data_IF_002938508607
#
_entry.id   IF_002938508607
#
_cell.length_a   1.000
_cell.length_b   1.000
_cell.length_c   1.000
_cell.angle_alpha   90.00
_cell.angle_beta   90.00
_cell.angle_gamma   90.00
#
_symmetry.space_group_name_H-M   'P 1'
#
loop_
_entity.id
_entity.type
_entity.pdbx_description
1 polymer ?
#
# COMPACT_ATOMS: atom_id res chain seq x y z
N UNK A 1 -14.63 -0.64 -19.11
CA UNK A 1 -12.53 -0.27 -18.70
C UNK A 1 -12.21 -1.78 -18.87
N UNK A 2 -11.40 -2.36 -20.24
CA UNK A 2 -10.52 -3.45 -20.18
C UNK A 2 -9.84 -3.56 -19.34
N UNK A 3 -9.63 -5.09 -19.57
CA UNK A 3 -8.75 -5.68 -18.02
C UNK A 3 -6.95 -4.90 -18.32
N UNK A 4 -6.63 -4.35 -19.23
CA UNK A 4 -5.36 -3.99 -19.45
C UNK A 4 -5.04 -2.15 -19.14
N UNK A 5 -6.21 -1.48 -19.21
CA UNK A 5 -6.61 -0.15 -18.47
C UNK A 5 -6.74 -0.01 -17.19
N UNK A 6 -7.28 -1.14 -16.55
CA UNK A 6 -7.14 -1.42 -15.41
C UNK A 6 -5.87 -1.60 -14.63
N UNK A 7 -5.24 -2.53 -15.00
CA UNK A 7 -3.77 -2.96 -14.96
C UNK A 7 -3.35 -1.71 -15.12
N UNK A 8 -2.90 -0.78 -16.18
CA UNK A 8 -2.31 0.62 -16.47
C UNK A 8 -2.76 1.41 -15.03
N UNK A 9 -3.66 1.37 -14.52
CA UNK A 9 -4.38 2.87 -13.78
C UNK A 9 -3.90 2.11 -12.30
N UNK A 10 -3.84 0.96 -12.02
CA UNK A 10 -3.51 0.07 -10.67
C UNK A 10 -1.70 0.56 -11.06
N UNK A 11 -0.82 0.60 -11.51
CA UNK A 11 0.35 0.60 -11.77
C UNK A 11 0.93 1.59 -11.54
N UNK A 12 0.18 2.84 -11.80
CA UNK A 12 0.47 3.99 -11.84
C UNK A 12 -0.26 4.71 -10.40
N UNK A 13 -1.49 4.00 -10.05
CA UNK A 13 -1.23 3.94 -8.35
C UNK A 13 -0.48 3.75 -7.42
N UNK A 14 -0.13 2.42 -7.82
CA UNK A 14 1.26 2.26 -6.99
C UNK A 14 2.62 3.02 -7.10
N UNK A 15 2.94 3.54 -8.09
CA UNK A 15 4.11 4.69 -8.01
C UNK A 15 3.58 5.46 -7.54
N UNK A 16 2.90 6.61 -7.85
CA UNK A 16 2.24 7.19 -7.11
C UNK A 16 2.19 7.44 -5.70
N UNK A 17 1.81 6.09 -5.25
CA UNK A 17 2.02 5.60 -3.73
C UNK A 17 3.39 5.43 -3.32
N UNK A 18 4.19 4.55 -4.17
CA UNK A 18 5.93 4.87 -3.82
C UNK A 18 6.31 5.92 -3.29
N UNK A 19 6.00 7.15 -4.29
CA UNK A 19 6.53 8.30 -4.40
C UNK A 19 5.84 9.48 -3.20
N UNK A 20 4.48 8.61 -2.48
CA UNK A 20 4.29 9.68 -1.28
C UNK A 20 4.87 9.06 -0.45
N UNK A 21 5.22 7.65 -0.34
CA UNK A 21 5.51 7.22 0.65
C UNK A 21 7.31 7.66 0.87
N UNK A 22 7.92 7.51 -0.08
CA UNK A 22 9.36 8.17 -0.19
C UNK A 22 9.57 9.53 0.30
N UNK A 23 8.67 10.41 -0.16
CA UNK A 23 8.64 11.65 -0.25
C UNK A 23 8.38 12.08 1.87
N UNK A 24 7.26 11.42 2.52
CA UNK A 24 6.93 11.23 3.53
C UNK A 24 8.47 10.76 4.51
N UNK A 25 8.95 9.62 4.01
CA UNK A 25 10.18 9.32 4.91
C UNK A 25 11.22 10.64 5.01
N UNK A 26 11.58 11.17 3.44
CA UNK A 26 12.56 12.38 3.36
C UNK A 26 12.11 13.59 4.65
N UNK A 27 10.42 13.67 4.93
CA UNK A 27 10.11 14.81 5.70
C UNK A 27 10.54 14.10 7.34
N UNK A 28 10.16 12.85 7.54
CA UNK A 28 10.33 12.31 8.57
C UNK A 28 12.04 12.64 9.26
N UNK A 29 13.03 12.00 8.01
CA UNK A 29 14.54 12.40 8.35
C UNK A 29 14.98 14.41 8.23
N UNK A 30 14.35 14.78 7.58
CA UNK A 30 14.33 16.46 8.22
C UNK A 30 13.95 16.94 9.15
N UNK A 31 13.04 15.65 10.34
CA UNK A 31 12.28 16.23 11.57
C UNK A 31 11.20 17.06 11.44
N UNK A 32 11.08 16.97 10.38
CA UNK A 32 9.20 17.35 9.99
C UNK A 32 7.79 16.16 10.54
N UNK A 33 7.97 16.14 11.77
CA UNK A 33 6.44 15.31 11.82
C UNK A 33 5.32 14.80 10.87
N UNK A 34 5.36 13.93 10.44
CA UNK A 34 3.60 13.87 9.65
C UNK A 34 2.59 13.70 10.57
N UNK A 35 1.30 14.13 9.95
CA UNK A 35 -0.06 13.68 10.68
C UNK A 35 0.05 12.37 10.41
N UNK A 36 -0.70 12.00 11.93
CA UNK A 36 -2.06 10.19 11.48
C UNK A 36 -2.55 10.25 10.97
N UNK A 37 -3.07 10.88 10.24
CA UNK A 37 -4.19 11.22 9.18
C UNK A 37 -3.68 10.83 8.00
N UNK A 38 -2.56 11.68 7.83
CA UNK A 38 -1.98 11.49 6.48
C UNK A 38 -1.31 9.94 6.58
N UNK A 39 -0.54 9.42 7.51
CA UNK A 39 0.20 7.92 7.48
C UNK A 39 -1.23 7.07 7.40
N UNK A 40 -2.45 7.35 8.36
CA UNK A 40 -3.32 6.59 8.22
C UNK A 40 -4.30 6.25 6.79
N UNK A 41 -4.20 7.33 5.88
CA UNK A 41 -4.49 7.45 4.75
C UNK A 41 -3.91 6.86 3.38
N UNK A 42 -2.51 6.99 3.36
CA UNK A 42 -1.92 6.42 2.70
C UNK A 42 -1.69 5.03 2.90
N UNK A 43 -1.98 4.04 3.99
CA UNK A 43 -1.84 2.72 4.32
C UNK A 43 -3.28 2.55 4.26
N UNK A 44 -4.52 3.37 3.94
CA UNK A 44 -5.73 2.72 3.14
C UNK A 44 -5.71 2.52 1.58
N UNK A 45 -4.86 3.82 1.23
CA UNK A 45 -4.75 3.51 0.23
C UNK A 45 -3.67 2.08 -0.59
N UNK A 46 -2.86 2.15 0.10
CA UNK A 46 -2.06 0.65 0.00
C UNK A 46 -3.32 -0.67 0.20
N UNK A 47 -3.83 -0.56 0.74
CA UNK A 47 -4.64 -1.69 1.12
C UNK A 47 -6.07 -2.22 0.15
N UNK A 48 -6.66 -0.67 -0.09
CA UNK A 48 -7.34 -0.85 -1.50
C UNK A 48 -6.57 -1.12 -2.86
N UNK A 49 -5.02 -0.80 -2.75
CA UNK A 49 -4.84 -1.03 -4.39
C UNK A 49 -4.39 -2.89 -4.14
N UNK A 50 -3.95 -3.35 -3.02
CA UNK A 50 -4.04 -4.71 -2.67
C UNK A 50 -5.13 -5.36 -2.90
N UNK A 51 -5.98 -4.99 -2.40
CA UNK A 51 -7.49 -5.76 -2.76
C UNK A 51 -8.14 -5.71 -4.14
N UNK A 52 -7.74 -3.93 -4.66
CA UNK A 52 -7.94 -4.47 -6.55
C UNK A 52 -7.45 -5.54 -7.38
N UNK A 53 -6.08 -5.26 -6.90
CA UNK A 53 -4.96 -6.30 -7.24
C UNK A 53 -5.34 -7.51 -7.12
N UNK A 54 -6.08 -7.83 -6.34
CA UNK A 54 -5.82 -9.18 -5.94
C UNK A 54 -7.20 -9.12 -6.00
N UNK A 55 -8.30 -8.89 -6.24
CA UNK A 55 -9.44 -9.20 -7.00
C UNK A 55 -8.88 -8.81 -8.48
N UNK A 56 -8.35 -8.30 -9.18
CA UNK A 56 -8.38 -8.75 -9.94
C UNK A 56 -7.02 -10.10 -10.67
N UNK A 57 -6.30 -10.66 -9.78
CA UNK A 57 -6.06 -11.83 -9.83
C UNK A 57 -7.05 -13.02 -9.62
N UNK A 58 -8.12 -12.89 -8.89
CA UNK A 58 -9.15 -14.00 -8.64
C UNK A 58 -9.32 -14.05 -7.49
N UNK A 59 -8.14 -13.71 -6.81
CA UNK A 59 -8.03 -13.94 -5.54
C UNK A 59 -9.09 -14.10 -4.32
N UNK A 60 -9.29 -15.50 -3.79
CA UNK A 60 -10.22 -15.32 -2.83
C UNK A 60 -9.83 -15.75 -1.51
N UNK A 61 -10.31 -15.15 -0.25
CA UNK A 61 -9.65 -15.38 1.01
C UNK A 61 -8.92 -16.64 1.06
N UNK A 62 -7.55 -16.59 1.85
CA UNK A 62 -7.10 -18.24 1.74
C UNK A 62 -6.32 -19.26 0.02
N UNK A 63 -6.48 -17.98 -1.22
CA UNK A 63 -6.18 -18.61 -1.99
C UNK A 63 -5.10 -18.64 -3.02
N UNK A 64 -3.84 -19.32 -3.24
CA UNK A 64 -2.94 -18.66 -4.10
C UNK A 64 -3.61 -18.33 -5.40
N UNK A 65 -2.60 -17.45 -5.84
CA UNK A 65 -3.02 -16.74 -7.36
C UNK A 65 -2.85 -17.81 -8.55
N UNK A 66 -3.80 -18.27 -9.37
CA UNK A 66 -3.88 -18.88 -10.19
C UNK A 66 -2.65 -19.46 -10.65
N UNK A 67 -2.01 -20.42 -11.39
CA UNK A 67 -0.66 -20.86 -11.92
C UNK A 67 -0.63 -20.13 -13.63
N UNK A 68 -1.83 -19.72 -13.79
CA UNK A 68 -2.21 -18.81 -15.32
C UNK A 68 -2.45 -17.66 -15.02
N UNK A 69 -1.82 -17.01 -13.88
CA UNK A 69 -2.16 -15.43 -14.14
C UNK A 69 -1.13 -14.46 -14.61
N UNK A 70 -1.94 -13.15 -14.78
CA UNK A 70 -0.47 -12.49 -16.23
C UNK A 70 0.32 -11.98 -15.25
N UNK A 71 1.89 -12.28 -15.30
CA UNK A 71 2.72 -11.54 -14.65
C UNK A 71 2.77 -10.45 -14.48
N UNK A 72 2.52 -9.81 -15.18
CA UNK A 72 2.19 -8.15 -14.74
C UNK A 72 1.56 -7.93 -13.76
N UNK A 73 0.17 -8.92 -13.56
CA UNK A 73 -0.60 -8.37 -12.63
C UNK A 73 -0.58 -8.75 -11.04
N UNK A 74 0.38 -10.16 -11.53
CA UNK A 74 1.01 -10.64 -10.16
C UNK A 74 2.02 -9.67 -10.06
N UNK A 75 2.89 -9.16 -10.41
CA UNK A 75 4.04 -8.26 -10.11
C UNK A 75 3.16 -6.60 -9.61
N UNK A 76 2.26 -6.60 -10.22
CA UNK A 76 1.45 -5.35 -9.44
C UNK A 76 1.04 -5.74 -8.50
N UNK A 77 0.18 -7.08 -7.84
CA UNK A 77 0.06 -7.60 -6.84
C UNK A 77 1.00 -7.54 -5.88
N UNK A 78 2.24 -8.03 -5.78
CA UNK A 78 3.49 -8.08 -5.02
C UNK A 78 4.06 -6.69 -4.38
N UNK A 79 3.97 -5.91 -5.83
CA UNK A 79 4.05 -4.28 -5.48
C UNK A 79 3.56 -3.90 -3.95
N UNK A 80 1.78 -3.91 -4.58
CA UNK A 80 0.81 -3.56 -3.38
C UNK A 80 0.89 -3.99 -2.16
N UNK A 81 1.27 -5.22 -2.19
CA UNK A 81 1.53 -5.71 -0.94
C UNK A 81 2.52 -5.43 -0.14
N UNK A 82 4.31 -5.23 -0.71
CA UNK A 82 5.29 -4.58 -0.50
C UNK A 82 5.08 -3.20 -0.03
N UNK A 83 4.31 -2.39 -0.72
CA UNK A 83 3.44 -1.21 -0.16
C UNK A 83 3.06 -1.51 1.23
N UNK A 84 1.75 -2.46 1.43
CA UNK A 84 1.45 -2.57 3.00
C UNK A 84 2.43 -2.81 3.86
N UNK A 85 3.62 -3.41 3.62
CA UNK A 85 5.01 -3.86 4.66
C UNK A 85 4.97 -3.07 5.21
N UNK A 86 5.96 -1.78 3.69
CA UNK A 86 6.75 -1.12 4.14
C UNK A 86 5.60 0.57 4.74
N UNK A 87 4.64 0.74 4.38
CA UNK A 87 3.47 1.38 5.52
C UNK A 87 3.64 1.31 6.87
N UNK A 88 3.46 -0.64 6.99
CA UNK A 88 3.66 -0.83 8.50
C UNK A 88 4.85 -0.93 9.06
N UNK A 89 5.98 -1.32 8.33
CA UNK A 89 6.86 -1.05 9.00
C UNK A 89 7.35 0.83 9.31
N UNK A 90 7.11 1.49 8.65
CA UNK A 90 6.93 3.24 8.85
C UNK A 90 6.00 3.40 10.00
N UNK A 91 4.87 2.92 10.19
CA UNK A 91 4.13 3.30 10.99
C UNK A 91 4.59 3.05 12.71
N UNK A 92 4.84 1.67 12.46
CA UNK A 92 5.81 1.46 13.65
C UNK A 92 7.20 2.08 13.90
N UNK A 93 7.98 2.49 13.01
CA UNK A 93 8.79 3.81 13.24
C UNK A 93 8.44 4.66 13.43
N UNK A 94 7.32 5.38 13.23
CA UNK A 94 7.04 6.81 13.14
C UNK A 94 6.26 6.02 15.14
N UNK A 95 5.63 5.20 15.56
CA UNK A 95 5.22 5.27 16.88
C UNK A 95 5.94 5.06 18.08
N UNK A 96 7.51 4.49 17.41
CA UNK A 96 8.16 4.45 18.66
C UNK A 96 9.31 6.04 18.53
N UNK A 97 8.81 6.57 17.86
CA UNK A 97 9.37 8.33 17.74
C UNK A 97 8.24 9.29 18.28
N UNK A 98 7.23 8.93 17.75
CA UNK A 98 6.13 10.23 17.71
C UNK A 98 4.72 9.62 18.81
N UNK A 99 4.82 8.31 19.12
CA UNK A 99 3.66 7.71 19.57
C UNK A 99 2.93 6.95 19.27
N UNK A 100 1.41 6.41 20.32
CA UNK A 100 0.74 5.59 19.72
C UNK A 100 0.07 5.29 18.67
N UNK A 101 -0.25 7.22 18.49
CA UNK A 101 -1.31 7.89 17.04
C UNK A 101 -0.95 7.18 15.88
N UNK A 102 0.11 6.63 15.77
CA UNK A 102 0.91 6.55 14.35
C UNK A 102 0.10 4.45 14.32
N UNK A 103 -0.19 4.17 15.02
CA UNK A 103 -0.25 2.76 14.75
C UNK A 103 -1.77 2.60 14.30
N UNK A 104 -1.87 2.30 12.92
CA UNK A 104 -2.81 2.04 12.17
C UNK A 104 -3.14 0.59 12.38
N UNK A 105 -3.84 0.58 13.49
CA UNK A 105 -5.01 -1.24 13.41
C UNK A 105 -5.97 -1.58 13.02
N UNK A 106 -5.90 -2.67 11.86
CA UNK A 106 -7.06 -3.10 11.29
C UNK A 106 -8.20 -3.16 11.38
N UNK A 107 -8.99 -2.39 11.35
CA UNK A 107 -10.37 -2.57 11.57
C UNK A 107 -10.83 -1.17 11.63
N UNK A 108 -9.97 0.16 12.12
CA UNK A 108 -10.46 1.40 12.87
C UNK A 108 -10.99 2.28 11.33
N UNK A 109 -11.95 2.25 11.14
CA UNK A 109 -12.66 2.76 9.85
C UNK A 109 -14.15 3.45 10.94
#
# INVERSE_FOLDING_TARGET
MQPDERLAAVEQAIERLEGKLAAMRQRVEARIKPSPAEVKALHGLAQGLTAETGQMLGLREGVDPPENAAPELLAAYDRALGLCVALTEFSLSLSRRFGPAYLTLPGSA
#
